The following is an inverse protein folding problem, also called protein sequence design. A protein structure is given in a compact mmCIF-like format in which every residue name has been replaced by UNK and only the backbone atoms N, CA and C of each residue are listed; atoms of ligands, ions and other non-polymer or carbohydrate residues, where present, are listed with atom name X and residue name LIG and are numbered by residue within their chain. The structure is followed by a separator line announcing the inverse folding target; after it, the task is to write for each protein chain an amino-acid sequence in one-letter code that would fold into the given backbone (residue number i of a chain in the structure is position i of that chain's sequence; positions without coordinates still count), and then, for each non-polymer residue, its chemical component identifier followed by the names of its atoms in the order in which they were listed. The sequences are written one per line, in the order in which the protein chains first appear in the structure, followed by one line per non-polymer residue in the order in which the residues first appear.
data_IF_847760954057
#
_entry.id   IF_847760954057
#
_cell.length_a   1.000
_cell.length_b   1.000
_cell.length_c   1.000
_cell.angle_alpha   90.00
_cell.angle_beta   90.00
_cell.angle_gamma   90.00
#
_symmetry.space_group_name_H-M   'P 1'
#
loop_
_entity.id
_entity.type
_entity.pdbx_description
1 polymer ?
#
# COMPACT_ATOMS: atom_id res chain seq x y z
N UNK A 1 -21.49 4.80 3.34
CA UNK A 1 -22.51 5.37 1.58
C UNK A 1 -22.26 6.61 1.47
N UNK A 2 -21.55 7.81 1.72
CA UNK A 2 -21.44 9.22 1.43
C UNK A 2 -19.59 9.34 0.58
N UNK A 3 -19.34 8.69 0.54
CA UNK A 3 -18.18 8.69 -0.42
C UNK A 3 -17.95 8.98 -1.84
N UNK A 4 -19.75 8.24 -2.48
CA UNK A 4 -19.72 8.31 -3.79
C UNK A 4 -20.24 9.87 -4.58
N UNK A 5 -20.08 10.74 -3.91
CA UNK A 5 -20.29 11.92 -4.38
C UNK A 5 -19.40 13.29 -3.75
N UNK A 6 -18.80 13.55 -3.00
CA UNK A 6 -17.85 14.03 -2.81
C UNK A 6 -15.81 14.01 -3.38
N UNK A 7 -15.64 13.35 -4.53
CA UNK A 7 -14.78 13.05 -5.28
C UNK A 7 -14.46 14.30 -6.31
N UNK A 8 -14.07 15.38 -6.75
CA UNK A 8 -13.48 16.11 -7.75
C UNK A 8 -12.42 15.05 -8.65
N UNK A 9 -12.14 14.62 -9.63
CA UNK A 9 -11.70 13.74 -10.29
C UNK A 9 -9.86 14.26 -10.03
N UNK A 10 -10.10 15.55 -9.98
CA UNK A 10 -8.32 15.90 -9.91
C UNK A 10 -8.01 16.18 -8.63
N UNK A 11 -8.83 15.84 -7.35
CA UNK A 11 -8.73 15.55 -6.08
C UNK A 11 -8.02 14.43 -6.23
N UNK A 12 -8.84 13.56 -6.40
CA UNK A 12 -8.31 11.97 -6.58
C UNK A 12 -7.00 11.16 -7.04
N UNK A 13 -6.55 12.39 -8.40
CA UNK A 13 -5.03 12.07 -8.97
C UNK A 13 -4.07 12.51 -8.23
N UNK A 14 -4.34 13.28 -7.48
CA UNK A 14 -3.37 13.51 -6.08
C UNK A 14 -3.03 12.97 -4.93
N UNK A 15 -3.99 12.42 -4.90
CA UNK A 15 -4.20 11.44 -3.53
C UNK A 15 -2.79 10.40 -3.58
N UNK A 16 -2.58 9.55 -4.82
CA UNK A 16 -0.84 8.55 -4.74
C UNK A 16 0.36 9.74 -4.56
N UNK A 17 0.46 11.29 -4.44
CA UNK A 17 1.21 11.88 -4.93
C UNK A 17 1.85 12.24 -3.32
N UNK A 18 0.13 12.43 -2.55
CA UNK A 18 0.35 12.79 -1.39
C UNK A 18 0.76 11.53 0.03
N UNK A 19 0.26 10.01 -0.71
CA UNK A 19 0.63 9.10 -0.13
C UNK A 19 2.40 8.07 -0.40
N UNK A 20 2.72 8.75 -1.76
CA UNK A 20 3.79 8.26 -1.48
C UNK A 20 4.94 9.26 -0.31
N UNK A 21 4.64 10.67 -0.51
CA UNK A 21 5.18 11.91 0.18
C UNK A 21 5.38 11.07 1.98
N UNK A 22 3.56 10.54 2.14
CA UNK A 22 4.05 10.29 3.54
C UNK A 22 4.36 9.06 3.75
N UNK A 23 4.96 8.38 2.86
CA UNK A 23 5.54 6.92 2.87
C UNK A 23 6.69 7.63 2.94
N UNK A 24 7.49 8.13 2.63
CA UNK A 24 9.19 8.50 2.19
C UNK A 24 9.42 9.14 3.55
N UNK A 25 8.27 10.11 3.95
CA UNK A 25 8.75 10.64 5.18
C UNK A 25 8.62 9.80 6.68
N UNK A 26 7.83 8.51 6.67
CA UNK A 26 7.71 7.43 7.39
C UNK A 26 9.16 6.85 7.65
N UNK A 27 9.67 6.64 6.24
CA UNK A 27 10.99 6.12 5.96
C UNK A 27 12.08 6.42 6.32
N UNK A 28 12.05 7.81 6.26
CA UNK A 28 13.26 8.68 7.29
C UNK A 28 13.48 8.46 8.53
N UNK A 29 12.55 7.94 8.96
CA UNK A 29 12.79 8.18 10.71
C UNK A 29 12.70 6.74 10.95
N UNK A 30 12.88 5.46 10.36
CA UNK A 30 12.98 4.31 9.87
C UNK A 30 14.30 3.60 10.71
N UNK A 31 14.48 2.98 11.97
CA UNK A 31 16.06 2.47 12.47
C UNK A 31 16.34 1.11 10.92
N UNK A 32 17.48 0.94 10.86
CA UNK A 32 17.79 -0.08 9.85
C UNK A 32 17.00 -1.63 10.37
N UNK A 33 17.00 -2.37 9.55
CA UNK A 33 16.12 -3.64 9.99
C UNK A 33 14.85 -3.48 10.12
N UNK A 34 14.73 -1.86 10.43
CA UNK A 34 12.95 -1.60 10.78
C UNK A 34 12.10 -2.05 9.53
N UNK A 35 10.56 -2.39 9.95
CA UNK A 35 10.02 -2.79 9.31
C UNK A 35 8.97 -1.53 8.71
N UNK A 36 8.43 -1.47 8.07
CA UNK A 36 7.30 -0.17 7.48
C UNK A 36 5.79 -0.89 6.70
N UNK A 37 4.75 -0.40 7.63
CA UNK A 37 3.42 -0.99 7.30
C UNK A 37 3.05 -0.15 5.87
N UNK A 38 2.50 0.05 4.39
CA UNK A 38 1.71 0.61 3.66
C UNK A 38 0.65 0.09 3.57
N UNK A 39 -0.69 1.36 3.62
CA UNK A 39 -1.88 0.05 3.76
C UNK A 39 -3.03 1.32 3.23
N UNK A 40 -3.81 0.96 2.10
CA UNK A 40 -5.32 1.66 1.87
C UNK A 40 -6.47 0.70 2.13
N UNK A 41 -7.56 1.64 2.04
CA UNK A 41 -8.82 1.25 1.13
C UNK A 41 -9.27 1.34 0.10
N UNK A 42 -8.23 1.30 -0.66
CA UNK A 42 -9.01 1.15 -2.03
C UNK A 42 -8.39 -0.01 -2.57
N UNK A 43 -8.39 -0.02 -3.58
CA UNK A 43 -8.45 -1.31 -4.72
C UNK A 43 -7.36 -0.57 -6.26
N UNK A 44 -7.48 0.67 -6.09
CA UNK A 44 -6.95 1.34 -7.16
C UNK A 44 -5.39 1.17 -7.26
N UNK A 45 -4.49 0.85 -8.41
CA UNK A 45 -3.33 0.31 -8.39
C UNK A 45 -2.43 1.88 -8.40
N UNK A 46 -3.36 2.80 -9.12
CA UNK A 46 -2.53 3.85 -8.88
C UNK A 46 -1.85 4.65 -7.20
N UNK A 47 -2.66 3.99 -6.30
CA UNK A 47 -2.65 4.39 -4.93
C UNK A 47 -1.52 3.26 -4.27
N UNK A 48 -2.20 2.29 -4.85
CA UNK A 48 -1.25 1.30 -4.24
C UNK A 48 0.41 0.46 -4.81
N UNK A 49 -0.02 -0.34 -5.57
CA UNK A 49 1.50 -1.05 -6.23
C UNK A 49 2.03 0.20 -7.14
N UNK A 50 1.90 1.36 -7.59
CA UNK A 50 2.58 2.18 -8.49
C UNK A 50 3.41 3.14 -7.09
N UNK A 51 2.55 3.19 -6.35
CA UNK A 51 3.25 3.74 -5.31
C UNK A 51 4.04 3.33 -4.79
N UNK A 52 4.38 1.90 -4.31
CA UNK A 52 5.18 0.82 -3.90
C UNK A 52 6.51 0.89 -4.67
N UNK A 53 5.61 0.44 -6.12
CA UNK A 53 6.91 0.86 -7.02
C UNK A 53 7.90 1.89 -7.03
N UNK A 54 6.81 3.09 -6.97
CA UNK A 54 8.08 4.26 -7.06
C UNK A 54 8.61 4.90 -5.93
N UNK A 55 8.05 4.06 -4.98
CA UNK A 55 8.43 4.28 -3.68
C UNK A 55 10.52 3.23 -3.55
N UNK A 56 10.32 2.10 -3.87
CA UNK A 56 11.25 1.12 -4.24
C UNK A 56 12.54 1.37 -5.02
N UNK A 57 11.83 2.29 -6.36
CA UNK A 57 13.00 3.05 -7.17
C UNK A 57 13.81 3.95 -6.84
N UNK A 58 12.93 4.48 -5.80
CA UNK A 58 14.23 6.03 -5.10
C UNK A 58 14.66 5.90 -3.87
N UNK A 59 14.58 4.56 -3.10
CA UNK A 59 14.55 4.06 -1.90
C UNK A 59 15.27 2.70 -1.81
N UNK A 60 16.71 2.41 -2.49
CA UNK A 60 17.02 1.31 -2.63
C UNK A 60 17.59 0.51 -1.48
N UNK A 61 17.61 1.50 -0.22
CA UNK A 61 18.06 0.83 1.42
C UNK A 61 16.54 -0.03 1.62
N UNK A 62 15.59 -0.23 0.81
CA UNK A 62 14.51 -0.93 1.10
C UNK A 62 14.07 -1.67 0.25
N UNK A 63 13.31 -3.18 0.75
CA UNK A 63 12.67 -3.97 0.07
C UNK A 63 11.18 -4.67 0.70
N UNK A 64 10.60 -5.45 -0.55
CA UNK A 64 9.56 -5.75 -0.15
C UNK A 64 9.79 -7.31 0.51
N UNK A 65 9.11 -7.33 1.82
CA UNK A 65 9.16 -8.69 2.59
C UNK A 65 7.61 -9.34 2.82
N UNK A 66 7.71 -10.61 3.17
CA UNK A 66 6.19 -11.13 2.74
C UNK A 66 5.33 -10.56 4.15
N UNK A 67 4.06 -10.19 3.69
CA UNK A 67 2.96 -9.99 4.60
C UNK A 67 2.74 -11.14 5.88
N UNK A 68 3.05 -11.28 6.79
CA UNK A 68 2.09 -12.19 7.96
C UNK A 68 0.86 -12.41 7.68
N UNK A 69 -0.08 -13.06 7.27
CA UNK A 69 -1.37 -13.31 7.35
C UNK A 69 -2.01 -14.47 7.58
N UNK A 70 -2.94 -14.85 8.07
CA UNK A 70 -3.68 -16.59 8.48
C UNK A 70 -3.59 -16.67 7.00
N UNK A 71 -3.20 -18.00 6.90
CA UNK A 71 -3.25 -19.08 5.14
C UNK A 71 -4.31 -18.78 5.09
N UNK A 72 -5.21 -18.32 5.40
CA UNK A 72 -6.70 -18.50 4.40
C UNK A 72 -6.60 -16.95 3.44
N UNK A 73 -5.34 -16.12 3.57
CA UNK A 73 -5.49 -14.92 2.63
C UNK A 73 -4.06 -15.00 1.65
N UNK A 74 -3.45 -16.59 1.99
CA UNK A 74 -2.63 -16.28 1.57
C UNK A 74 -2.54 -16.56 -0.39
N UNK A 75 -3.48 -16.76 -0.63
CA UNK A 75 -3.93 -16.39 -2.15
C UNK A 75 -4.18 -15.52 -2.67
N UNK A 76 -4.29 -14.30 -1.77
CA UNK A 76 -4.35 -12.54 -2.16
C UNK A 76 -3.56 -12.24 -2.13
N UNK A 77 -2.09 -12.94 -1.97
CA UNK A 77 -0.99 -12.12 -1.84
C UNK A 77 -0.63 -12.42 -3.38
N UNK A 78 0.03 -11.45 -4.06
CA UNK A 78 0.56 -11.08 -5.24
C UNK A 78 2.04 -10.77 -5.25
N UNK A 79 3.29 -10.91 -5.69
CA UNK A 79 4.36 -10.19 -5.58
C UNK A 79 4.69 -9.49 -3.99
N UNK A 80 4.86 -10.44 -3.34
CA UNK A 80 4.70 -10.13 -1.32
C UNK A 80 3.95 -8.97 -1.04
N UNK A 81 2.45 -8.30 -1.69
CA UNK A 81 1.68 -7.54 -1.35
C UNK A 81 0.40 -7.96 -1.39
N UNK A 82 -0.53 -7.65 -0.59
CA UNK A 82 -1.92 -8.48 -0.01
C UNK A 82 -2.84 -7.55 -0.72
N UNK A 83 -3.78 -8.04 -1.55
CA UNK A 83 -5.06 -7.25 -1.94
C UNK A 83 -6.13 -7.71 -1.13
N UNK A 84 -7.18 -7.53 -0.55
CA UNK A 84 -8.08 -7.76 -0.57
C UNK A 84 -9.50 -7.24 -1.14
N UNK A 85 -9.87 -7.82 -2.18
CA UNK A 85 -11.46 -7.48 -2.59
C UNK A 85 -12.53 -7.48 -1.99
N UNK A 86 -13.23 -6.80 -2.43
CA UNK A 86 -15.00 -7.16 -1.31
C UNK A 86 -15.44 -8.44 -2.07
N UNK A 87 -15.38 -9.09 -2.85
CA UNK A 87 -16.30 -9.62 -3.92
C UNK A 87 -16.02 -11.20 -2.73
N UNK A 88 -14.51 -11.24 -2.08
CA UNK A 88 -14.18 -12.26 -1.67
C UNK A 88 -14.19 -12.56 -0.01
N UNK A 89 -14.07 -11.44 -0.16
CA UNK A 89 -14.26 -11.75 2.02
C UNK A 89 -14.70 -10.26 2.45
N UNK A 90 -16.22 -9.78 1.37
CA UNK A 90 -16.56 -9.16 1.98
C UNK A 90 -16.28 -7.78 2.87
N UNK A 91 -15.48 -7.29 2.20
CA UNK A 91 -15.02 -6.26 2.68
C UNK A 91 -15.08 -5.04 1.56
N UNK A 92 -14.88 -3.83 2.54
CA UNK A 92 -14.57 -2.57 1.92
C UNK A 92 -13.75 -2.52 0.39
N UNK A 93 -12.40 -3.40 0.13
CA UNK A 93 -11.33 -3.43 0.10
C UNK A 93 -10.10 -2.84 0.38
N UNK A 94 -9.33 -3.45 0.90
CA UNK A 94 -8.04 -3.55 1.11
C UNK A 94 -6.83 -3.81 0.40
N UNK A 95 -5.59 -3.14 0.51
CA UNK A 95 -4.05 -2.78 0.06
C UNK A 95 -3.70 -3.19 1.16
N UNK A 96 -2.27 -4.46 1.39
CA UNK A 96 -1.13 -4.40 2.16
C UNK A 96 0.29 -4.71 1.71
N UNK A 97 1.34 -3.85 1.75
CA UNK A 97 2.22 -3.81 1.46
C UNK A 97 3.74 -3.78 2.67
N UNK A 98 4.53 -4.48 3.54
CA UNK A 98 5.89 -4.43 4.12
C UNK A 98 7.11 -4.54 3.37
N UNK A 99 7.79 -3.42 3.69
CA UNK A 99 8.85 -3.08 3.52
C UNK A 99 9.86 -3.27 3.95
N UNK A 100 10.83 -3.60 4.52
CA UNK A 100 12.04 -3.65 5.44
C UNK A 100 13.55 -2.69 5.11
N UNK A 101 13.65 -1.57 5.71
CA UNK A 101 14.94 -0.96 5.73
C UNK A 101 16.19 -1.98 5.82
N UNK A 102 17.19 -1.93 4.88
CA UNK A 102 18.34 -2.93 4.94
C UNK A 102 19.20 -2.77 5.92
#
# INVERSE_FOLDING_TARGET
PDIRYKKNASELANLPVIQLAILESCASVLKSSGILTYSTCTILKEENQEVIETFLQRHTDFERIDVLVDPVLQSSIEDKMLTLYPHQFYTDGFFICCLRKK
#
